data_IF_151922045043
#
_entry.id   IF_151922045043
#
_cell.length_a   1.000
_cell.length_b   1.000
_cell.length_c   1.000
_cell.angle_alpha   90.00
_cell.angle_beta   90.00
_cell.angle_gamma   90.00
#
_symmetry.space_group_name_H-M   'P 1'
#
loop_
_entity.id
_entity.type
_entity.pdbx_description
1 polymer ?
#
# COMPACT_ATOMS: atom_id res chain seq x y z
N UNK A 1 -23.93 0.89 -17.90
CA UNK A 1 -22.76 1.64 -17.41
C UNK A 1 -21.42 0.88 -17.37
N UNK A 2 -21.50 -0.15 -16.97
CA UNK A 2 -20.04 -0.57 -16.95
C UNK A 2 -19.74 -1.30 -18.20
N UNK A 3 -20.77 -1.62 -19.38
CA UNK A 3 -20.13 -1.72 -20.86
C UNK A 3 -19.78 -1.04 -21.83
N UNK A 4 -20.35 0.42 -21.40
CA UNK A 4 -19.42 1.91 -22.27
C UNK A 4 -18.39 2.02 -21.49
N UNK A 5 -17.54 1.20 -21.19
CA UNK A 5 -15.73 1.48 -20.55
C UNK A 5 -15.10 0.70 -21.13
N UNK A 6 -15.60 0.00 -22.22
CA UNK A 6 -14.90 -1.04 -22.73
C UNK A 6 -14.85 -0.54 -24.16
N UNK A 7 -15.43 0.77 -24.82
CA UNK A 7 -15.16 0.83 -26.27
C UNK A 7 -13.75 1.46 -26.66
N UNK A 8 -12.80 0.17 -26.74
CA UNK A 8 -11.57 0.41 -28.09
C UNK A 8 -10.66 1.84 -27.68
N UNK A 9 -10.63 2.79 -26.96
CA UNK A 9 -9.77 3.69 -26.96
C UNK A 9 -8.53 4.09 -26.23
N UNK A 10 -9.43 3.27 -24.90
CA UNK A 10 -8.08 2.95 -24.26
C UNK A 10 -6.99 1.61 -24.57
N UNK A 11 -6.67 1.20 -25.34
CA UNK A 11 -5.80 0.67 -25.75
C UNK A 11 -4.97 1.03 -27.30
N UNK A 12 -5.21 2.28 -27.96
CA UNK A 12 -5.20 3.15 -28.75
C UNK A 12 -3.74 3.61 -27.77
N UNK A 13 -2.76 2.50 -28.01
CA UNK A 13 -1.36 2.80 -27.72
C UNK A 13 -0.83 4.23 -28.07
N UNK A 14 -0.26 5.60 -27.61
CA UNK A 14 0.34 6.28 -28.76
C UNK A 14 1.40 5.60 -28.97
N UNK A 15 1.30 6.28 -30.21
CA UNK A 15 2.49 5.97 -30.98
C UNK A 15 3.51 6.78 -30.66
N UNK A 16 4.44 7.50 -29.77
CA UNK A 16 5.68 8.15 -29.73
C UNK A 16 6.57 7.17 -29.65
N UNK A 17 6.89 6.53 -30.94
CA UNK A 17 7.71 5.29 -31.45
C UNK A 17 9.38 5.45 -30.90
N UNK A 18 9.58 5.93 -30.36
CA UNK A 18 11.16 6.62 -30.30
C UNK A 18 11.45 6.77 -28.63
N UNK A 19 11.12 5.96 -27.52
CA UNK A 19 11.89 5.68 -26.32
C UNK A 19 12.82 4.20 -26.88
N UNK A 20 13.62 3.98 -26.60
CA UNK A 20 14.55 2.71 -26.43
C UNK A 20 14.11 1.69 -25.73
N UNK A 21 14.02 0.41 -26.58
CA UNK A 21 13.20 -0.65 -25.53
C UNK A 21 14.16 -0.85 -24.26
N UNK A 22 15.79 -0.58 -24.34
CA UNK A 22 16.81 -0.54 -22.73
C UNK A 22 16.07 0.26 -21.97
N UNK A 23 15.22 1.98 -22.38
CA UNK A 23 15.27 2.38 -21.35
C UNK A 23 13.94 1.95 -20.06
N UNK A 24 13.12 1.43 -21.19
CA UNK A 24 11.74 1.13 -20.33
C UNK A 24 12.01 -0.37 -19.43
N UNK A 25 12.77 -0.83 -20.33
CA UNK A 25 13.72 -2.02 -19.22
C UNK A 25 14.08 -1.69 -17.59
N UNK A 26 15.17 -0.81 -17.97
CA UNK A 26 15.77 -0.06 -16.45
C UNK A 26 14.61 0.15 -15.40
N UNK A 27 13.47 0.90 -16.72
CA UNK A 27 12.59 1.25 -15.97
C UNK A 27 11.45 0.25 -15.02
N UNK A 28 11.43 -1.06 -15.73
CA UNK A 28 10.64 -2.01 -15.28
C UNK A 28 11.61 -2.17 -14.31
N UNK A 29 12.95 -2.92 -14.40
CA UNK A 29 14.28 -2.99 -13.42
C UNK A 29 13.47 -2.60 -11.82
N UNK A 30 13.99 -1.01 -11.94
CA UNK A 30 14.30 0.06 -10.88
C UNK A 30 12.97 -0.22 -9.83
N UNK A 31 11.78 -0.47 -10.95
CA UNK A 31 10.25 -0.51 -9.91
C UNK A 31 10.13 -1.42 -9.72
N UNK A 32 10.37 -2.77 -10.54
CA UNK A 32 10.58 -4.25 -9.61
C UNK A 32 11.51 -3.94 -8.34
N UNK A 33 13.02 -3.71 -8.25
CA UNK A 33 13.44 -3.47 -6.95
C UNK A 33 12.75 -2.66 -5.88
N UNK A 34 12.29 -1.27 -6.06
CA UNK A 34 11.60 -0.39 -5.00
C UNK A 34 10.44 -1.17 -4.33
N UNK A 35 9.71 -1.87 -5.51
CA UNK A 35 8.36 -3.07 -4.98
C UNK A 35 8.61 -3.93 -4.32
N UNK A 36 10.08 -4.75 -4.45
CA UNK A 36 10.43 -5.84 -4.12
C UNK A 36 11.04 -5.09 -2.45
N UNK A 37 12.05 -4.17 -2.25
CA UNK A 37 12.18 -3.77 -0.67
C UNK A 37 11.13 -3.72 0.01
N UNK A 38 9.92 -2.60 -1.07
CA UNK A 38 8.64 -2.76 -0.16
C UNK A 38 8.28 -3.94 0.71
N UNK A 39 7.95 -4.48 -0.07
CA UNK A 39 7.64 -5.92 -0.19
C UNK A 39 7.91 -6.86 1.23
N UNK A 40 9.63 -6.89 0.85
CA UNK A 40 10.40 -7.50 1.72
C UNK A 40 10.06 -6.36 3.49
N UNK A 41 10.45 -5.76 3.14
CA UNK A 41 10.27 -4.60 4.55
C UNK A 41 8.98 -5.02 4.90
N UNK A 42 8.10 -5.18 4.59
CA UNK A 42 6.77 -5.40 4.92
C UNK A 42 6.73 -6.83 5.51
N UNK A 43 7.14 -7.68 4.48
CA UNK A 43 7.38 -9.40 5.43
C UNK A 43 7.93 -8.89 6.57
N UNK A 44 9.02 -8.83 6.88
CA UNK A 44 10.46 -8.68 7.14
C UNK A 44 9.35 -8.28 8.89
N UNK A 45 8.61 -7.04 8.36
CA UNK A 45 7.69 -6.52 9.58
C UNK A 45 6.30 -7.62 10.16
N UNK A 46 5.93 -8.08 8.98
CA UNK A 46 4.82 -8.75 9.33
C UNK A 46 4.28 -9.79 9.11
N UNK A 47 5.49 -10.65 8.18
CA UNK A 47 4.92 -12.01 7.54
C UNK A 47 6.09 -12.79 7.98
N UNK A 48 5.80 -13.89 8.81
CA UNK A 48 5.84 -15.41 8.59
C UNK A 48 5.46 -16.38 9.97
N UNK A 49 3.89 -16.82 9.95
CA UNK A 49 3.44 -17.09 11.16
C UNK A 49 3.40 -18.59 11.32
N UNK A 50 4.72 -19.06 10.53
CA UNK A 50 5.65 -20.65 10.71
C UNK A 50 6.75 -20.24 11.27
N UNK A 51 7.18 -19.42 11.01
CA UNK A 51 8.98 -19.28 10.81
C UNK A 51 8.85 -18.20 11.89
N UNK A 52 7.64 -16.84 12.42
CA UNK A 52 7.77 -16.57 13.54
C UNK A 52 7.98 -17.07 14.71
N UNK A 53 7.64 -18.34 15.15
CA UNK A 53 7.58 -19.17 16.09
C UNK A 53 9.30 -19.32 16.08
N UNK A 54 10.45 -19.25 15.10
CA UNK A 54 11.50 -19.36 15.26
C UNK A 54 12.28 -18.42 15.24
N UNK A 55 11.98 -17.19 14.74
CA UNK A 55 12.47 -16.01 13.66
C UNK A 55 11.75 -14.53 13.84
N UNK A 56 10.56 -14.95 14.05
CA UNK A 56 9.74 -13.54 13.16
C UNK A 56 8.68 -12.75 13.54
N UNK A 57 8.35 -12.31 14.79
CA UNK A 57 8.32 -11.54 15.59
C UNK A 57 9.06 -11.85 16.92
N UNK A 58 10.20 -10.73 17.28
CA UNK A 58 10.78 -11.25 18.74
C UNK A 58 9.32 -11.71 20.13
N UNK A 59 9.83 -11.77 20.66
CA UNK A 59 9.26 -12.54 22.08
C UNK A 59 8.38 -11.19 22.71
N UNK A 60 9.15 -9.72 22.68
CA UNK A 60 9.22 -8.44 22.94
C UNK A 60 8.26 -7.83 22.16
N UNK A 61 7.35 -8.35 20.65
CA UNK A 61 6.72 -7.45 19.73
C UNK A 61 5.14 -8.40 19.99
N UNK A 62 5.48 -9.69 20.41
CA UNK A 62 3.90 -10.25 20.64
C UNK A 62 3.60 -9.75 22.11
N UNK A 63 4.41 -9.64 22.87
CA UNK A 63 4.15 -9.34 24.37
C UNK A 63 3.70 -7.73 23.75
N UNK A 64 4.75 -6.89 23.27
CA UNK A 64 4.12 -5.39 22.96
C UNK A 64 2.56 -5.43 22.37
N UNK A 65 2.18 -6.49 21.43
CA UNK A 65 0.97 -6.21 20.89
C UNK A 65 -0.26 -7.00 22.43
N UNK A 66 0.11 -7.58 23.22
CA UNK A 66 -0.20 -8.12 24.13
C UNK A 66 -0.78 -6.93 25.44
N UNK A 67 0.23 -6.27 25.35
CA UNK A 67 0.32 -5.42 26.33
C UNK A 67 -0.91 -4.14 26.17
N UNK A 68 -0.61 -3.79 24.34
CA UNK A 68 -1.51 -2.59 24.25
C UNK A 68 -2.71 -3.14 23.37
N UNK A 69 -3.28 -3.98 23.41
CA UNK A 69 -4.39 -4.53 23.22
C UNK A 69 -5.49 -3.79 23.30
N UNK A 70 -5.87 -2.99 24.50
CA UNK A 70 -6.29 -1.90 25.01
C UNK A 70 -6.49 -0.67 24.16
N UNK A 71 -4.81 -0.66 23.44
CA UNK A 71 -4.76 0.70 22.86
C UNK A 71 -5.17 0.57 21.20
N UNK A 72 -5.67 -0.56 20.86
CA UNK A 72 -6.06 -0.76 19.38
C UNK A 72 -7.16 -0.78 18.85
N UNK A 73 -8.30 -0.66 20.31
CA UNK A 73 -9.56 -0.60 20.61
C UNK A 73 -9.81 1.15 20.70
N UNK A 74 -9.08 1.86 21.30
CA UNK A 74 -9.10 3.19 21.14
C UNK A 74 -8.51 3.73 19.73
N UNK A 75 -7.80 3.04 19.23
CA UNK A 75 -7.05 4.05 17.95
C UNK A 75 -8.35 3.49 16.72
N UNK A 76 -8.85 2.41 16.60
CA UNK A 76 -9.81 2.79 16.20
C UNK A 76 -10.99 3.45 16.22
N UNK A 77 -11.55 3.53 17.18
CA UNK A 77 -12.18 4.40 17.50
C UNK A 77 -12.62 5.76 17.50
N UNK A 78 -11.07 6.44 17.82
CA UNK A 78 -10.62 7.83 17.56
C UNK A 78 -10.65 8.39 16.22
N UNK A 79 -10.35 6.91 15.23
CA UNK A 79 -9.90 7.22 13.99
C UNK A 79 -11.48 7.24 13.39
N UNK A 80 -12.32 6.22 13.19
CA UNK A 80 -13.78 6.21 13.05
C UNK A 80 -14.98 7.10 13.63
N UNK A 81 -14.44 7.82 14.86
CA UNK A 81 -15.33 9.62 15.08
C UNK A 81 -14.44 10.51 14.26
N UNK A 82 -13.52 10.48 13.87
CA UNK A 82 -12.80 11.48 13.33
C UNK A 82 -13.42 11.28 11.73
N UNK A 83 -13.12 10.22 11.15
CA UNK A 83 -14.04 9.99 10.21
C UNK A 83 -15.43 10.18 10.01
N UNK A 84 -16.23 9.91 10.86
CA UNK A 84 -17.65 10.85 11.07
C UNK A 84 -17.52 11.95 11.31
N UNK A 85 -16.84 12.87 12.08
CA UNK A 85 -17.39 13.84 11.85
C UNK A 85 -16.40 15.05 10.93
N UNK A 86 -15.89 14.25 9.61
CA UNK A 86 -15.23 14.86 9.14
C UNK A 86 -16.20 14.92 7.62
N UNK A 87 -17.02 13.27 7.78
CA UNK A 87 -18.31 13.42 6.94
C UNK A 87 -19.41 14.06 7.71
N UNK A 88 -19.64 14.46 8.94
CA UNK A 88 -20.79 15.59 9.09
C UNK A 88 -20.53 16.72 8.89
N UNK A 89 -19.51 17.27 8.78
CA UNK A 89 -19.34 18.58 8.81
C UNK A 89 -18.87 18.87 6.99
N UNK A 90 -19.14 17.80 6.34
CA UNK A 90 -18.41 17.35 5.49
C UNK A 90 -17.24 18.71 4.55
N UNK A 91 -16.36 17.55 4.94
CA UNK A 91 -15.03 18.19 4.51
C UNK A 91 -14.46 18.40 2.66
N UNK A 92 -15.24 17.97 2.11
CA UNK A 92 -15.36 17.92 0.90
C UNK A 92 -15.18 19.57 0.16
N UNK A 93 -16.27 20.45 1.10
CA UNK A 93 -16.35 22.14 0.89
C UNK A 93 -15.46 22.39 1.56
N UNK A 94 -13.89 21.99 2.24
CA UNK A 94 -12.98 22.98 2.76
C UNK A 94 -12.19 22.89 2.34
N UNK A 95 -12.14 24.22 1.05
CA UNK A 95 -11.26 25.15 0.27
C UNK A 95 -10.35 26.09 0.72
N UNK A 96 -10.59 26.70 1.55
CA UNK A 96 -9.80 27.53 2.24
C UNK A 96 -8.29 27.37 2.91
N UNK A 97 -7.21 27.97 2.59
CA UNK A 97 -5.67 27.23 2.80
C UNK A 97 -5.53 27.11 4.49
N UNK A 98 -6.26 27.19 5.46
CA UNK A 98 -6.23 26.51 6.50
C UNK A 98 -7.54 25.43 6.87
N UNK A 99 -8.11 25.57 5.97
CA UNK A 99 -8.90 24.12 6.05
C UNK A 99 -8.48 23.17 5.38
N UNK A 100 -7.65 23.52 4.26
CA UNK A 100 -7.29 22.09 3.67
C UNK A 100 -5.65 22.15 4.73
N UNK A 101 -4.98 22.38 5.25
CA UNK A 101 -4.39 22.02 6.46
C UNK A 101 -5.13 21.40 7.16
N UNK A 102 -5.56 21.79 7.50
CA UNK A 102 -6.86 20.97 8.60
C UNK A 102 -7.18 19.66 7.67
N UNK A 103 -7.91 19.31 6.80
CA UNK A 103 -8.28 18.13 6.11
C UNK A 103 -7.41 17.53 6.25
N UNK A 104 -6.12 17.84 5.39
CA UNK A 104 -5.01 16.44 5.31
C UNK A 104 -4.11 16.10 5.87
N UNK A 105 -4.50 17.33 7.54
CA UNK A 105 -4.05 16.73 9.23
C UNK A 105 -4.73 15.91 9.41
N UNK A 106 -6.05 16.21 9.59
CA UNK A 106 -7.00 14.93 9.92
C UNK A 106 -7.11 13.79 8.97
N UNK A 107 -7.54 13.28 7.91
CA UNK A 107 -6.92 12.52 6.89
C UNK A 107 -5.55 11.64 7.17
N UNK A 108 -4.37 12.44 7.98
CA UNK A 108 -3.50 11.78 8.27
C UNK A 108 -3.06 11.12 9.66
N UNK A 109 -4.12 11.59 10.24
CA UNK A 109 -4.16 11.35 11.96
C UNK A 109 -5.06 10.29 11.69
N UNK A 110 -6.05 10.09 10.99
CA UNK A 110 -6.85 9.09 10.84
C UNK A 110 -6.09 7.86 10.06
N UNK A 111 -5.38 8.14 9.20
CA UNK A 111 -4.26 7.11 8.61
C UNK A 111 -3.46 6.34 9.54
N UNK A 112 -2.65 7.22 10.32
CA UNK A 112 -1.46 6.73 11.09
C UNK A 112 -2.83 5.79 12.40
N UNK A 113 -3.57 6.58 12.86
CA UNK A 113 -4.76 5.75 13.80
C UNK A 113 -4.93 4.25 12.93
N UNK A 114 -5.24 3.90 11.84
CA UNK A 114 -5.91 2.86 11.62
C UNK A 114 -4.50 2.10 10.60
N UNK A 115 -3.17 2.53 10.45
CA UNK A 115 -2.35 2.18 10.51
C UNK A 115 -1.44 1.17 11.76
N UNK A 116 -1.80 1.84 12.90
CA UNK A 116 -1.53 1.28 14.37
C UNK A 116 -2.65 0.50 14.31
N UNK A 117 -3.71 0.61 14.56
CA UNK A 117 -4.91 -0.50 14.93
C UNK A 117 -4.92 -1.73 14.05
N UNK A 118 -4.33 -1.56 12.61
CA UNK A 118 -4.09 -2.73 11.99
C UNK A 118 -2.51 -3.48 12.13
N UNK A 119 -1.71 -3.02 12.61
CA UNK A 119 -0.94 -3.57 13.51
C UNK A 119 -1.03 -4.22 14.47
N UNK A 120 -1.73 -3.79 15.94
CA UNK A 120 -2.01 -3.93 16.70
C UNK A 120 -3.23 -5.14 16.81
N UNK A 121 -4.24 -5.32 15.73
CA UNK A 121 -4.70 -6.63 15.51
C UNK A 121 -4.02 -7.85 14.83
N UNK A 122 -2.95 -7.66 14.25
CA UNK A 122 -2.26 -8.81 13.88
C UNK A 122 -2.41 -10.06 14.77
N UNK A 123 -2.46 -9.67 15.76
CA UNK A 123 -2.29 -10.95 16.98
C UNK A 123 -4.08 -11.48 16.49
N UNK A 124 -5.33 -10.90 16.58
CA UNK A 124 -6.65 -11.57 16.45
C UNK A 124 -6.75 -11.57 15.26
N UNK A 125 -6.33 -11.01 14.41
CA UNK A 125 -6.36 -11.03 12.79
C UNK A 125 -5.26 -11.39 12.06
N UNK A 126 -4.67 -12.73 11.75
CA UNK A 126 -3.12 -12.48 11.42
C UNK A 126 -3.03 -12.14 9.86
N UNK A 127 -4.48 -11.93 9.28
CA UNK A 127 -4.73 -10.97 8.08
C UNK A 127 -4.59 -9.49 7.88
N UNK A 128 -4.62 -9.00 9.31
CA UNK A 128 -4.87 -7.82 9.33
C UNK A 128 -3.54 -6.73 8.54
N UNK A 129 -2.54 -7.35 8.70
CA UNK A 129 -0.99 -6.66 8.30
C UNK A 129 -1.21 -6.62 6.82
N UNK A 130 -1.93 -7.84 6.51
CA UNK A 130 -1.37 -8.05 4.80
C UNK A 130 -2.73 -6.81 4.26
N UNK A 131 -4.14 -6.89 4.84
CA UNK A 131 -4.55 -6.17 4.92
C UNK A 131 -3.95 -4.48 4.50
N UNK A 132 -3.18 -4.39 5.67
CA UNK A 132 -2.58 -2.83 5.48
C UNK A 132 -1.94 -2.33 4.40
N UNK A 133 -1.49 -3.10 3.95
CA UNK A 133 0.06 -3.47 2.51
C UNK A 133 -1.02 -3.42 1.74
N UNK A 134 -2.08 -3.94 1.42
CA UNK A 134 -3.04 -3.71 0.11
C UNK A 134 -3.55 -1.84 -0.10
N UNK A 135 -3.60 -2.18 1.59
CA UNK A 135 -4.21 -0.52 1.28
C UNK A 135 -3.66 1.02 1.39
N UNK A 136 -1.81 0.37 1.60
CA UNK A 136 -1.27 1.44 1.82
C UNK A 136 -0.45 1.17 -0.03
N UNK A 137 -0.35 -0.30 -0.54
CA UNK A 137 0.13 0.12 -1.33
C UNK A 137 0.15 1.19 -3.11
N UNK A 138 -1.61 1.16 -3.30
CA UNK A 138 -1.47 2.53 -3.92
C UNK A 138 -0.86 3.61 -3.65
N UNK A 139 -1.01 4.20 -2.06
CA UNK A 139 -0.39 5.34 -1.85
C UNK A 139 1.41 5.16 -2.26
N UNK A 140 1.77 4.01 -2.28
CA UNK A 140 3.55 4.17 -2.89
C UNK A 140 3.63 4.34 -3.82
N UNK A 141 2.72 3.30 -4.55
CA UNK A 141 2.89 3.31 -6.31
C UNK A 141 2.44 4.40 -6.63
N UNK A 142 1.60 5.85 -5.89
CA UNK A 142 1.85 7.34 -6.32
C UNK A 142 3.02 7.92 -5.95
N UNK A 143 3.59 7.72 -4.82
CA UNK A 143 4.71 8.47 -3.77
C UNK A 143 5.40 7.95 -4.78
N UNK A 144 6.31 6.56 -5.33
CA UNK A 144 6.78 6.18 -6.69
C UNK A 144 6.61 7.44 -7.75
N UNK A 145 5.49 7.49 -8.44
CA UNK A 145 5.15 8.01 -9.69
C UNK A 145 5.42 9.49 -9.67
N UNK A 146 5.26 9.89 -8.55
CA UNK A 146 5.42 11.32 -7.88
C UNK A 146 6.81 11.94 -7.71
N UNK A 147 8.18 10.63 -7.13
CA UNK A 147 9.22 11.12 -6.86
C UNK A 147 9.52 10.71 -8.06
N UNK A 148 9.81 10.18 -8.77
CA UNK A 148 10.65 9.58 -9.89
C UNK A 148 10.03 9.23 -10.98
N UNK A 149 8.98 9.25 -11.40
CA UNK A 149 8.13 9.06 -12.33
C UNK A 149 7.30 9.67 -13.09
N UNK A 150 7.53 11.38 -12.79
CA UNK A 150 6.55 12.45 -13.14
C UNK A 150 6.18 12.37 -14.21
N UNK A 151 7.04 12.28 -15.35
CA UNK A 151 7.46 12.78 -16.40
C UNK A 151 6.84 11.71 -17.60
N UNK A 152 6.51 10.47 -16.56
CA UNK A 152 6.57 9.29 -17.72
C UNK A 152 4.88 9.43 -17.63
N UNK A 153 4.14 9.02 -18.98
CA UNK A 153 2.80 8.97 -19.21
C UNK A 153 2.17 7.98 -18.31
N UNK A 154 0.97 8.07 -17.90
CA UNK A 154 0.09 6.95 -17.21
C UNK A 154 0.07 5.75 -17.52
N UNK A 155 -0.56 5.79 -18.13
CA UNK A 155 -0.81 4.08 -18.81
C UNK A 155 0.67 3.16 -18.87
N UNK A 156 1.97 3.97 -19.56
CA UNK A 156 3.42 3.80 -19.54
C UNK A 156 3.75 3.20 -18.07
N UNK A 157 3.32 4.18 -17.10
CA UNK A 157 3.34 3.69 -15.24
C UNK A 157 3.25 2.86 -15.17
N UNK A 158 1.74 2.74 -15.25
CA UNK A 158 0.72 1.43 -14.99
C UNK A 158 0.84 0.32 -15.27
N UNK A 159 1.50 0.29 -16.45
CA UNK A 159 1.99 -1.10 -17.53
C UNK A 159 3.52 -1.51 -16.86
N UNK A 160 4.76 -0.90 -16.39
CA UNK A 160 5.59 -1.18 -15.81
C UNK A 160 5.33 -1.72 -14.44
N UNK A 161 4.28 -1.04 -13.74
CA UNK A 161 4.16 -1.22 -12.53
C UNK A 161 3.39 -2.33 -12.34
N UNK A 162 2.45 -2.83 -13.23
CA UNK A 162 1.90 -3.89 -13.43
C UNK A 162 3.10 -5.49 -13.64
N UNK A 163 4.07 -5.14 -14.98
CA UNK A 163 4.80 -6.37 -14.70
C UNK A 163 5.45 -6.32 -13.53
N UNK A 164 6.16 -5.50 -12.96
CA UNK A 164 7.12 -5.34 -11.65
C UNK A 164 6.22 -6.17 -10.42
N UNK A 165 5.01 -5.98 -10.56
CA UNK A 165 3.84 -6.60 -9.61
C UNK A 165 3.35 -8.36 -9.69
N UNK A 166 3.54 -8.65 -10.86
CA UNK A 166 3.31 -9.93 -11.58
C UNK A 166 4.69 -10.45 -11.29
N UNK A 167 6.12 -9.98 -11.10
CA UNK A 167 7.56 -10.96 -11.11
C UNK A 167 7.50 -10.90 -9.61
N UNK A 168 7.19 -9.57 -8.74
CA UNK A 168 7.25 -10.36 -7.19
C UNK A 168 6.00 -10.67 -6.74
N UNK A 169 5.28 -11.06 -7.40
CA UNK A 169 4.19 -12.28 -6.68
C UNK A 169 3.98 -13.59 -6.98
N UNK A 170 4.85 -13.63 -8.31
CA UNK A 170 5.35 -15.17 -9.19
C UNK A 170 6.94 -15.27 -7.84
N UNK A 171 7.65 -14.55 -7.57
CA UNK A 171 8.65 -14.87 -6.77
C UNK A 171 7.92 -14.99 -5.71
N UNK A 172 7.40 -14.07 -4.98
CA UNK A 172 6.31 -14.20 -3.08
C UNK A 172 6.03 -15.91 -3.29
N UNK A 173 5.25 -16.16 -4.50
CA UNK A 173 4.34 -17.53 -4.60
C UNK A 173 5.89 -18.72 -4.91
N UNK A 174 6.46 -18.30 -5.59
CA UNK A 174 7.71 -19.83 -5.49
C UNK A 174 8.27 -19.73 -3.98
N UNK A 175 9.07 -18.76 -3.27
CA UNK A 175 9.08 -18.67 -2.24
C UNK A 175 8.01 -19.61 -1.12
N UNK A 176 7.09 -19.11 -1.48
CA UNK A 176 6.05 -19.96 -0.23
C UNK A 176 5.60 -21.38 -0.95
N UNK A 177 5.52 -21.67 -1.84
CA UNK A 177 5.46 -22.75 -2.27
C UNK A 177 6.55 -24.00 -1.93
N UNK A 178 8.05 -23.64 -2.26
CA UNK A 178 9.34 -23.65 -1.52
C UNK A 178 9.21 -24.03 -0.18
N UNK A 179 8.62 -23.32 0.84
CA UNK A 179 8.42 -23.74 1.91
C UNK A 179 7.47 -24.76 2.48
N UNK A 180 6.56 -24.63 1.96
CA UNK A 180 5.14 -25.26 2.23
C UNK A 180 5.56 -26.64 1.73
N UNK A 181 5.99 -27.01 0.88
CA UNK A 181 6.59 -28.56 -0.01
C UNK A 181 7.65 -28.76 0.79
#
# INVERSE_FOLDING_TARGET
>A
FVSLLMSDSLFAAPHSSNELPSVLYTRILTLTLLNAIAAAGFFALFGMGNAVRKYGFGEEVYEFLVEHEGFMTTAFSIALALLCLMYIFDVSYWTGKAARIMKYTSFTIVGILLCIGCVLAGKRAPGAPVALYVLLFPGWVALIRYGFYRSLDVAKFLYATGISLLIISAATAAVWMAYVV
#
